data_IF_107288949298
#
_entry.id   IF_107288949298
#
_cell.length_a   1.000
_cell.length_b   1.000
_cell.length_c   1.000
_cell.angle_alpha   90.00
_cell.angle_beta   90.00
_cell.angle_gamma   90.00
#
_symmetry.space_group_name_H-M   'P 1'
#
loop_
_entity.id
_entity.type
_entity.pdbx_description
1 polymer ?
#
# COMPACT_ATOMS: atom_id res chain seq x y z
N UNK A 1 -19.58 11.13 -27.20
CA UNK A 1 -18.43 11.71 -26.53
C UNK A 1 -17.86 10.43 -25.88
N UNK A 2 -17.31 9.70 -25.97
CA UNK A 2 -16.87 8.35 -25.83
C UNK A 2 -16.39 8.36 -24.51
N UNK A 3 -16.71 8.31 -22.94
CA UNK A 3 -16.34 7.94 -21.70
C UNK A 3 -15.26 6.64 -21.89
N UNK A 4 -14.59 6.25 -22.79
CA UNK A 4 -13.95 5.18 -22.91
C UNK A 4 -12.43 5.57 -23.42
N UNK A 5 -12.64 6.79 -23.91
CA UNK A 5 -10.85 7.16 -24.26
C UNK A 5 -10.23 7.85 -23.07
N UNK A 6 -11.10 8.66 -22.44
CA UNK A 6 -9.98 8.99 -21.60
C UNK A 6 -9.80 8.75 -20.20
N UNK A 7 -10.53 7.20 -20.16
CA UNK A 7 -10.08 6.02 -19.19
C UNK A 7 -8.66 5.19 -19.59
N UNK A 8 -8.71 5.06 -21.06
CA UNK A 8 -7.59 4.59 -21.30
C UNK A 8 -6.30 5.67 -21.01
N UNK A 9 -6.16 7.28 -21.15
CA UNK A 9 -5.20 7.91 -21.14
C UNK A 9 -4.70 8.05 -19.53
N UNK A 10 -5.50 7.69 -18.91
CA UNK A 10 -5.07 7.74 -17.33
C UNK A 10 -4.35 6.47 -16.80
N UNK A 11 -4.61 5.52 -17.54
CA UNK A 11 -3.69 3.84 -17.38
C UNK A 11 -2.51 3.81 -18.01
N UNK A 12 -1.79 4.47 -18.44
CA UNK A 12 -1.29 4.35 -19.75
C UNK A 12 0.17 5.07 -19.70
N UNK A 13 0.37 6.37 -18.17
CA UNK A 13 1.40 7.02 -18.42
C UNK A 13 2.67 6.51 -17.46
N UNK A 14 2.51 5.66 -16.36
CA UNK A 14 3.55 4.94 -16.18
C UNK A 14 3.09 4.18 -14.73
N UNK A 15 3.42 2.78 -15.21
CA UNK A 15 3.88 1.32 -13.97
C UNK A 15 3.15 1.18 -12.96
N UNK A 16 1.80 0.72 -13.21
CA UNK A 16 0.96 0.34 -11.88
C UNK A 16 -0.30 0.81 -11.57
N UNK A 17 -1.78 1.27 -12.17
CA UNK A 17 -2.97 2.40 -11.99
C UNK A 17 -3.30 1.12 -10.68
N UNK A 18 -3.52 2.36 -9.88
CA UNK A 18 -4.35 2.23 -8.56
C UNK A 18 -5.86 1.49 -8.78
N UNK A 19 -6.23 0.58 -8.70
CA UNK A 19 -7.37 -0.19 -8.22
C UNK A 19 -8.21 1.27 -8.15
N UNK A 20 -9.63 1.35 -8.58
CA UNK A 20 -10.40 2.83 -8.11
C UNK A 20 -11.05 2.43 -6.65
N UNK A 21 -10.52 3.54 -5.94
CA UNK A 21 -11.44 3.30 -4.67
C UNK A 21 -10.87 3.22 -3.27
N UNK A 22 -9.50 3.47 -3.13
CA UNK A 22 -9.28 3.24 -1.70
C UNK A 22 -7.48 4.19 -1.47
N UNK A 23 -7.78 4.51 -0.19
CA UNK A 23 -6.65 5.20 0.05
C UNK A 23 -4.84 3.55 -0.55
N UNK A 24 -3.80 4.59 -0.98
CA UNK A 24 -3.11 3.83 -1.50
C UNK A 24 -1.45 4.31 -0.65
N UNK A 25 -0.67 3.06 -0.43
CA UNK A 25 1.18 3.38 0.23
C UNK A 25 1.98 2.80 -0.73
N UNK A 26 2.81 3.50 -0.77
CA UNK A 26 4.16 3.14 -1.59
C UNK A 26 5.14 2.93 -0.35
N UNK A 27 5.87 1.94 -0.73
CA UNK A 27 7.09 1.46 0.31
C UNK A 27 8.23 2.56 -0.26
N UNK A 28 9.24 2.89 0.57
CA UNK A 28 10.25 4.20 0.22
C UNK A 28 11.16 3.86 1.03
N UNK A 29 11.50 2.90 0.82
CA UNK A 29 12.27 1.67 1.66
C UNK A 29 13.26 0.68 0.50
N UNK A 30 14.15 0.60 0.43
CA UNK A 30 14.70 -0.81 -0.29
C UNK A 30 14.52 -2.12 0.24
N UNK A 31 14.00 -2.23 1.79
CA UNK A 31 13.12 -3.62 2.41
C UNK A 31 12.82 -3.15 3.49
N UNK A 32 10.96 -3.59 3.24
CA UNK A 32 9.98 -3.57 4.51
C UNK A 32 9.96 -4.87 4.64
N UNK A 33 9.20 -4.84 5.64
CA UNK A 33 8.49 -5.93 6.15
C UNK A 33 6.96 -6.04 6.44
N UNK A 34 6.38 -7.39 5.75
CA UNK A 34 4.93 -7.01 5.99
C UNK A 34 4.51 -8.44 6.82
N UNK A 35 3.56 -8.77 7.70
CA UNK A 35 3.24 -8.94 8.32
C UNK A 35 1.86 -10.07 8.29
N UNK A 36 1.73 -10.99 8.25
CA UNK A 36 0.44 -11.62 8.31
C UNK A 36 -0.64 -11.63 9.71
N UNK A 37 -0.23 -11.01 10.40
CA UNK A 37 -1.40 -10.65 11.22
C UNK A 37 -0.56 -9.43 12.07
N UNK A 38 -2.04 -8.68 12.40
CA UNK A 38 -1.85 -7.06 13.17
C UNK A 38 -0.88 -6.85 14.36
N UNK A 39 0.35 -8.11 14.05
CA UNK A 39 1.39 -7.99 15.50
C UNK A 39 2.73 -7.87 14.84
N UNK A 40 3.40 -7.02 15.53
CA UNK A 40 4.89 -6.87 15.29
C UNK A 40 5.79 -7.98 15.15
N UNK A 41 6.03 -9.23 15.56
CA UNK A 41 6.03 -10.25 15.46
C UNK A 41 6.04 -11.15 14.65
N UNK A 42 4.65 -10.97 14.05
CA UNK A 42 4.37 -11.88 12.81
C UNK A 42 4.76 -11.54 11.23
N UNK A 43 6.02 -12.04 11.06
CA UNK A 43 6.77 -11.25 10.08
C UNK A 43 6.42 -12.47 8.97
N UNK A 44 5.88 -12.00 8.03
CA UNK A 44 5.54 -13.01 6.70
C UNK A 44 6.81 -13.19 5.71
N UNK A 45 6.99 -11.91 4.92
CA UNK A 45 7.77 -11.77 3.80
C UNK A 45 8.45 -10.38 3.58
N UNK A 46 9.11 -9.86 2.79
CA UNK A 46 9.80 -8.89 2.35
C UNK A 46 9.23 -8.15 1.26
N UNK A 47 9.05 -6.69 1.23
CA UNK A 47 8.63 -6.25 0.67
C UNK A 47 9.41 -4.45 -0.15
N UNK A 48 9.97 -4.05 -1.27
CA UNK A 48 10.91 -4.02 -2.05
C UNK A 48 10.55 -2.12 -1.80
N UNK A 49 11.57 -1.01 -2.10
CA UNK A 49 11.01 0.23 -2.86
C UNK A 49 10.19 0.44 -4.41
N UNK A 50 9.49 1.09 -4.36
CA UNK A 50 8.23 1.35 -5.56
C UNK A 50 7.19 0.44 -5.58
N UNK A 51 7.22 -0.91 -4.11
CA UNK A 51 6.08 -0.96 -4.61
C UNK A 51 4.64 -0.92 -3.80
N UNK A 52 3.23 -0.81 -4.36
CA UNK A 52 2.62 -0.04 -3.98
C UNK A 52 1.06 -1.01 -3.68
N UNK A 53 0.65 -0.46 -2.51
CA UNK A 53 -0.45 -1.07 -1.56
C UNK A 53 -1.74 -0.63 -2.10
N UNK A 54 -3.04 -1.08 -1.89
CA UNK A 54 -4.04 -0.53 -1.41
C UNK A 54 -4.23 -0.52 -0.20
N UNK A 55 -4.90 0.47 1.01
CA UNK A 55 -5.08 -0.01 2.18
C UNK A 55 -6.60 -0.16 2.42
N UNK A 56 -6.82 -1.22 3.24
CA UNK A 56 -8.37 -1.68 3.65
C UNK A 56 -8.65 -1.38 5.24
N UNK A 57 -7.74 -0.86 5.98
CA UNK A 57 -7.82 -0.12 7.27
C UNK A 57 -6.48 0.37 8.17
N UNK A 58 -6.91 1.00 8.83
CA UNK A 58 -5.72 1.85 9.49
C UNK A 58 -6.04 1.43 11.17
N UNK A 59 -4.51 0.66 11.57
CA UNK A 59 -4.96 0.05 12.64
C UNK A 59 -3.70 0.76 13.93
N UNK A 60 -3.96 0.36 15.58
CA UNK A 60 -3.07 0.64 16.19
C UNK A 60 -2.69 -0.22 16.92
N UNK A 61 -1.54 -1.35 16.92
CA UNK A 61 -0.77 -2.25 16.94
C UNK A 61 0.34 -1.40 18.32
N UNK A 62 0.28 -1.86 19.39
CA UNK A 62 0.96 -1.96 20.41
C UNK A 62 1.53 -0.34 20.69
N UNK A 63 0.80 1.10 20.21
CA UNK A 63 0.81 2.03 20.27
C UNK A 63 1.43 2.61 19.02
N UNK A 64 1.53 1.82 18.13
CA UNK A 64 2.51 2.47 16.60
C UNK A 64 1.39 2.39 15.59
N UNK A 65 1.11 3.03 14.64
CA UNK A 65 0.22 2.80 12.91
C UNK A 65 0.50 1.87 12.53
N UNK A 66 -0.19 0.70 12.29
CA UNK A 66 -0.16 0.03 10.94
C UNK A 66 -1.33 -0.27 9.97
N UNK A 67 -1.09 -0.44 8.47
CA UNK A 67 -1.99 -0.96 7.98
C UNK A 67 -2.45 -2.23 7.71
N UNK A 68 -3.66 -2.47 7.61
CA UNK A 68 -4.02 -3.98 6.52
C UNK A 68 -4.91 -3.06 5.20
N UNK A 69 -4.11 -3.79 4.37
CA UNK A 69 -3.40 -4.42 3.21
C UNK A 69 -4.94 -4.77 2.65
N UNK A 70 -5.42 -4.88 1.58
CA UNK A 70 -6.63 -5.36 1.10
C UNK A 70 -5.95 -7.16 0.30
N UNK A 71 -4.95 -7.03 0.26
CA UNK A 71 -4.33 -8.58 -0.02
C UNK A 71 -4.45 -9.51 1.71
N UNK A 72 -4.80 -9.11 3.01
CA UNK A 72 -5.15 -9.23 4.23
C UNK A 72 -3.79 -9.37 4.67
N UNK A 73 -2.42 -8.58 4.37
CA UNK A 73 -1.43 -8.27 5.36
C UNK A 73 -1.68 -7.38 5.65
N UNK A 74 -0.49 -7.28 6.39
CA UNK A 74 0.04 -6.12 7.46
C UNK A 74 1.11 -5.19 7.20
N UNK A 75 1.52 -3.95 7.26
CA UNK A 75 2.14 -3.25 6.89
C UNK A 75 2.66 -1.94 7.73
N UNK A 76 4.11 -1.38 8.44
CA UNK A 76 3.80 -0.14 8.76
C UNK A 76 3.43 1.09 8.46
N UNK A 77 2.88 1.91 9.52
CA UNK A 77 2.19 3.23 8.76
C UNK A 77 2.95 4.00 9.33
N UNK A 78 4.60 4.11 10.06
CA UNK A 78 5.27 4.91 9.99
C UNK A 78 6.01 5.76 8.33
N UNK A 79 5.47 7.12 8.35
CA UNK A 79 6.52 8.19 7.08
C UNK A 79 7.92 7.39 6.56
N UNK A 80 8.62 7.55 7.92
CA UNK A 80 9.86 6.81 7.23
C UNK A 80 10.15 5.26 6.28
N UNK A 81 8.97 4.89 5.82
CA UNK A 81 9.22 3.88 5.29
C UNK A 81 7.86 3.50 4.39
N UNK A 82 7.15 4.19 4.31
CA UNK A 82 5.98 4.81 3.25
C UNK A 82 6.02 5.81 3.26
N UNK A 83 5.11 6.37 1.98
CA UNK A 83 4.19 6.99 2.01
C UNK A 83 3.09 6.67 1.03
N UNK A 84 2.06 7.88 1.58
CA UNK A 84 0.58 7.16 1.25
C UNK A 84 0.05 8.40 -0.54
N UNK A 85 0.04 7.81 -1.04
CA UNK A 85 -0.54 7.91 -2.04
C UNK A 85 -1.86 8.26 -2.34
N UNK A 86 -2.76 9.60 -2.98
CA UNK A 86 -3.93 9.74 -2.92
C UNK A 86 -3.93 10.05 -4.23
#
# INVERSE_FOLDING_TARGET
>A
MNDWENFKEDIAVDGGDPAPGGEQLQVIVDTLWVYDQPDWDARYTTVNEGEIFTIEEALTVNGSLMYELRSGLYITGNPEYVDIIA
#
